data_IF_662265446035
#
_entry.id   IF_662265446035
#
_cell.length_a   1.000
_cell.length_b   1.000
_cell.length_c   1.000
_cell.angle_alpha   90.00
_cell.angle_beta   90.00
_cell.angle_gamma   90.00
#
_symmetry.space_group_name_H-M   'P 1'
#
loop_
_entity.id
_entity.type
_entity.pdbx_description
1 polymer ?
#
# COMPACT_ATOMS: atom_id res chain seq x y z
N UNK A 1 -15.08 -33.56 27.76
CA UNK A 1 -15.91 -33.33 27.43
C UNK A 1 -16.90 -34.63 28.10
N UNK A 2 -17.79 -34.25 29.09
CA UNK A 2 -18.66 -35.81 29.51
C UNK A 2 -19.08 -36.63 28.61
N UNK A 3 -19.23 -37.65 28.34
CA UNK A 3 -19.30 -38.92 27.41
C UNK A 3 -21.38 -38.60 27.66
N UNK A 4 -21.62 -38.32 28.37
CA UNK A 4 -22.94 -38.09 28.57
C UNK A 4 -23.48 -36.99 27.55
N UNK A 5 -22.94 -35.82 27.21
CA UNK A 5 -22.88 -34.69 26.75
C UNK A 5 -22.92 -34.80 25.28
N UNK A 6 -21.94 -35.82 25.01
CA UNK A 6 -21.41 -36.25 23.37
C UNK A 6 -21.98 -36.93 22.92
N UNK A 7 -22.75 -37.79 23.55
CA UNK A 7 -24.18 -38.34 23.06
C UNK A 7 -25.20 -37.57 22.70
N UNK A 8 -25.30 -36.49 23.84
CA UNK A 8 -27.11 -36.13 23.56
C UNK A 8 -26.37 -34.95 22.31
N UNK A 9 -25.12 -34.70 22.15
CA UNK A 9 -24.98 -33.53 20.63
C UNK A 9 -24.67 -34.59 19.06
N UNK A 10 -24.69 -36.21 19.75
CA UNK A 10 -24.08 -37.21 18.58
C UNK A 10 -25.36 -37.27 18.12
N UNK A 11 -26.81 -37.20 18.82
CA UNK A 11 -28.27 -37.56 18.93
C UNK A 11 -29.20 -36.32 18.11
N UNK A 12 -28.24 -35.29 18.65
CA UNK A 12 -29.25 -34.06 18.08
C UNK A 12 -30.36 -33.38 19.71
N UNK A 13 -30.03 -34.32 20.50
CA UNK A 13 -31.12 -34.35 21.88
C UNK A 13 -31.11 -33.32 22.24
N UNK A 14 -32.03 -32.28 22.37
CA UNK A 14 -32.04 -31.09 23.46
C UNK A 14 -32.55 -31.23 24.50
N UNK A 15 -33.36 -32.23 24.71
CA UNK A 15 -34.03 -32.48 26.15
C UNK A 15 -32.96 -32.92 27.15
N UNK A 16 -32.02 -33.82 26.53
CA UNK A 16 -30.71 -34.37 27.50
C UNK A 16 -30.01 -33.19 27.26
N UNK A 17 -29.40 -32.15 26.51
CA UNK A 17 -28.63 -31.38 26.63
C UNK A 17 -29.39 -30.40 27.85
N UNK A 18 -30.59 -30.01 27.62
CA UNK A 18 -30.90 -28.91 28.81
C UNK A 18 -31.10 -29.74 30.69
N UNK A 19 -30.66 -30.92 30.02
CA UNK A 19 -31.72 -31.71 31.76
C UNK A 19 -29.78 -31.98 32.19
N UNK A 20 -28.74 -32.08 31.47
CA UNK A 20 -26.85 -31.63 31.57
C UNK A 20 -26.97 -30.27 31.88
N UNK A 21 -27.48 -29.68 31.31
CA UNK A 21 -27.17 -27.86 31.66
C UNK A 21 -28.07 -27.41 33.20
N UNK A 22 -29.14 -28.15 33.40
CA UNK A 22 -29.72 -27.60 34.83
C UNK A 22 -28.97 -29.02 35.99
N UNK A 23 -28.47 -29.95 35.77
CA UNK A 23 -27.57 -30.29 36.59
C UNK A 23 -26.27 -29.73 36.79
N UNK A 24 -25.64 -29.13 35.74
CA UNK A 24 -24.60 -28.53 35.77
C UNK A 24 -24.57 -26.75 34.89
N UNK A 25 -24.85 -26.24 35.63
CA UNK A 25 -24.81 -24.78 35.33
C UNK A 25 -23.43 -24.13 34.16
N UNK A 26 -22.53 -24.35 34.78
CA UNK A 26 -21.41 -24.21 34.36
C UNK A 26 -20.96 -24.49 33.34
N UNK A 27 -21.48 -25.85 32.84
CA UNK A 27 -20.73 -26.68 31.78
C UNK A 27 -20.31 -26.51 30.36
N UNK A 28 -21.45 -25.30 30.05
CA UNK A 28 -20.47 -25.21 28.49
C UNK A 28 -19.47 -24.18 28.66
N UNK A 29 -19.28 -23.07 30.09
CA UNK A 29 -18.69 -22.50 30.51
C UNK A 29 -16.78 -23.60 30.43
N UNK A 30 -17.03 -23.99 31.21
CA UNK A 30 -15.89 -25.06 31.32
C UNK A 30 -15.83 -25.44 29.97
N UNK A 31 -16.29 -26.29 29.26
CA UNK A 31 -15.95 -26.64 27.51
C UNK A 31 -15.25 -24.99 27.00
N UNK A 32 -15.80 -24.36 27.07
CA UNK A 32 -15.18 -22.82 26.73
C UNK A 32 -13.89 -22.12 27.19
N UNK A 33 -13.31 -22.76 28.06
CA UNK A 33 -11.99 -22.39 28.90
C UNK A 33 -11.01 -23.27 28.60
N UNK A 34 -11.42 -24.42 27.67
CA UNK A 34 -10.53 -25.34 26.80
C UNK A 34 -10.09 -25.16 25.64
N UNK A 35 -8.78 -24.30 25.19
CA UNK A 35 -8.50 -23.43 24.17
C UNK A 35 -9.24 -24.65 22.71
N UNK A 36 -8.15 -25.83 22.55
CA UNK A 36 -8.09 -27.08 21.76
C UNK A 36 -9.36 -28.53 22.02
N UNK A 37 -10.63 -28.14 21.98
CA UNK A 37 -11.28 -29.48 22.17
C UNK A 37 -12.94 -29.09 21.48
N UNK A 38 -13.12 -30.89 21.15
CA UNK A 38 -14.53 -30.82 20.16
C UNK A 38 -15.32 -30.23 21.16
N UNK A 39 -15.85 -29.08 20.74
CA UNK A 39 -17.21 -28.72 21.28
C UNK A 39 -18.38 -29.66 21.28
N UNK A 40 -19.44 -29.21 21.76
CA UNK A 40 -21.11 -30.04 21.46
C UNK A 40 -21.54 -29.45 19.45
N UNK A 41 -20.83 -28.19 19.55
CA UNK A 41 -21.65 -27.61 18.03
C UNK A 41 -20.46 -28.54 17.27
N UNK A 42 -19.06 -28.46 17.12
CA UNK A 42 -18.33 -28.99 16.38
C UNK A 42 -19.00 -30.94 16.14
N UNK A 43 -19.35 -31.46 16.76
CA UNK A 43 -20.04 -33.03 16.41
C UNK A 43 -21.48 -32.10 16.30
N UNK A 44 -22.30 -31.83 16.67
CA UNK A 44 -23.74 -31.64 15.86
C UNK A 44 -23.22 -31.18 14.62
N UNK A 45 -22.39 -29.90 14.15
CA UNK A 45 -22.01 -29.55 12.64
C UNK A 45 -21.93 -30.85 12.42
N UNK A 46 -20.84 -31.86 12.14
CA UNK A 46 -20.00 -33.19 11.74
C UNK A 46 -21.50 -34.10 11.33
N UNK A 47 -22.60 -34.04 12.32
CA UNK A 47 -23.66 -34.68 12.25
C UNK A 47 -24.85 -34.23 11.27
N UNK A 48 -24.49 -32.62 11.22
CA UNK A 48 -25.75 -31.72 10.52
C UNK A 48 -27.09 -31.73 11.19
N UNK A 49 -27.02 -31.92 12.83
CA UNK A 49 -28.23 -31.35 13.49
C UNK A 49 -28.21 -29.75 13.37
N UNK A 50 -29.09 -29.25 12.48
CA UNK A 50 -28.93 -28.17 12.16
C UNK A 50 -29.88 -27.44 13.61
N UNK A 51 -31.10 -27.89 14.37
CA UNK A 51 -31.72 -27.36 15.45
C UNK A 51 -31.00 -27.28 16.47
N UNK A 52 -30.24 -28.42 16.63
CA UNK A 52 -29.59 -28.43 17.91
C UNK A 52 -28.12 -27.26 17.62
N UNK A 53 -27.80 -27.29 16.60
CA UNK A 53 -26.27 -26.65 16.87
C UNK A 53 -26.81 -24.86 16.86
N UNK A 54 -28.59 -24.83 16.18
CA UNK A 54 -28.74 -23.27 16.48
C UNK A 54 -29.05 -22.86 17.92
N UNK A 55 -29.35 -24.07 18.71
CA UNK A 55 -29.47 -23.22 20.09
C UNK A 55 -28.25 -23.46 21.09
N UNK A 56 -26.83 -24.34 20.46
CA UNK A 56 -25.88 -24.43 21.21
C UNK A 56 -25.50 -22.75 21.05
N UNK A 57 -25.45 -22.34 19.43
CA UNK A 57 -25.08 -21.75 19.23
C UNK A 57 -25.77 -20.01 19.91
N UNK A 58 -26.99 -20.02 20.63
CA UNK A 58 -27.14 -19.44 21.16
C UNK A 58 -26.98 -19.09 22.40
N UNK A 59 -27.02 -20.22 23.06
CA UNK A 59 -26.30 -20.17 24.75
C UNK A 59 -25.14 -19.55 24.66
N UNK A 60 -24.04 -20.58 23.51
CA UNK A 60 -23.01 -20.48 23.47
C UNK A 60 -22.34 -19.91 22.05
N UNK A 61 -22.17 -18.81 21.94
CA UNK A 61 -21.51 -17.92 20.51
C UNK A 61 -20.03 -18.54 20.14
N UNK A 62 -19.39 -18.33 21.74
CA UNK A 62 -18.02 -18.35 20.98
C UNK A 62 -17.32 -19.67 20.49
N UNK A 63 -18.63 -20.91 20.63
CA UNK A 63 -18.32 -22.22 19.76
C UNK A 63 -18.50 -22.15 18.77
N UNK A 64 -18.66 -20.99 17.92
CA UNK A 64 -18.75 -21.05 16.27
C UNK A 64 -17.14 -21.07 16.02
N UNK A 65 -16.17 -20.02 16.59
CA UNK A 65 -14.97 -20.04 16.25
C UNK A 65 -13.97 -20.72 16.92
N UNK A 66 -14.73 -21.86 17.68
CA UNK A 66 -13.58 -22.49 18.57
C UNK A 66 -12.56 -23.90 17.61
N UNK A 67 -12.18 -24.33 17.38
CA UNK A 67 -11.30 -24.76 16.65
C UNK A 67 -11.19 -26.05 17.49
N UNK A 68 -10.84 -27.35 16.95
CA UNK A 68 -10.79 -28.65 17.73
C UNK A 68 -9.33 -29.03 17.82
N UNK A 69 -9.12 -30.42 18.25
CA UNK A 69 -7.66 -30.53 18.59
C UNK A 69 -7.40 -31.07 16.87
N UNK A 70 -7.82 -31.39 15.96
CA UNK A 70 -7.32 -31.39 14.33
C UNK A 70 -7.05 -30.21 13.51
N UNK A 71 -7.47 -28.94 14.66
CA UNK A 71 -7.52 -27.26 14.14
C UNK A 71 -8.63 -27.01 13.32
N UNK A 72 -10.04 -28.12 13.17
CA UNK A 72 -10.94 -27.46 12.45
C UNK A 72 -12.02 -26.71 13.09
N UNK A 73 -12.75 -25.78 13.18
CA UNK A 73 -14.12 -25.19 13.20
C UNK A 73 -15.29 -26.10 12.92
N UNK A 74 -16.31 -26.10 13.55
CA UNK A 74 -17.85 -26.55 12.89
C UNK A 74 -17.81 -26.28 12.19
N UNK A 75 -17.49 -25.07 11.28
CA UNK A 75 -18.02 -24.91 9.58
C UNK A 75 -17.49 -25.91 8.62
N UNK A 76 -15.97 -26.39 9.53
CA UNK A 76 -15.15 -27.00 8.44
C UNK A 76 -15.71 -28.52 8.76
N UNK A 77 -16.20 -28.98 10.24
CA UNK A 77 -16.46 -29.91 9.77
C UNK A 77 -17.82 -30.44 9.25
N UNK A 78 -18.73 -29.65 8.99
CA UNK A 78 -19.95 -29.17 8.45
C UNK A 78 -19.85 -29.53 6.86
N UNK A 79 -18.30 -28.91 6.21
CA UNK A 79 -18.52 -28.79 4.81
C UNK A 79 -17.45 -30.20 4.83
N UNK A 80 -16.63 -30.90 5.85
CA UNK A 80 -15.85 -31.86 5.02
C UNK A 80 -17.39 -33.04 5.26
N UNK A 81 -18.32 -33.11 5.66
CA UNK A 81 -19.37 -34.35 5.96
C UNK A 81 -20.38 -34.22 4.81
N UNK A 82 -20.28 -32.65 3.65
CA UNK A 82 -21.53 -32.40 3.14
C UNK A 82 -22.64 -31.95 3.68
N UNK A 83 -22.59 -31.32 4.81
CA UNK A 83 -23.69 -30.72 5.85
C UNK A 83 -24.17 -29.16 5.41
N UNK A 84 -24.89 -29.12 3.99
CA UNK A 84 -24.65 -27.95 3.27
C UNK A 84 -25.66 -26.91 4.14
N UNK A 85 -27.13 -27.80 4.60
CA UNK A 85 -27.80 -27.37 5.42
C UNK A 85 -27.40 -26.61 6.55
N UNK A 86 -26.53 -27.31 7.37
CA UNK A 86 -25.62 -26.74 8.39
C UNK A 86 -25.04 -25.82 8.07
N UNK A 87 -23.87 -25.60 7.23
CA UNK A 87 -23.66 -24.51 6.70
C UNK A 87 -24.28 -23.06 6.45
N UNK A 88 -25.53 -23.48 5.62
CA UNK A 88 -25.79 -22.03 5.27
C UNK A 88 -26.85 -21.39 6.67
N UNK A 89 -26.86 -22.34 7.81
CA UNK A 89 -27.15 -21.62 9.16
C UNK A 89 -26.29 -20.91 9.44
N UNK A 90 -24.97 -21.70 9.55
CA UNK A 90 -23.79 -21.05 9.80
C UNK A 90 -24.07 -19.53 9.70
N UNK A 91 -23.78 -19.68 8.06
CA UNK A 91 -24.10 -17.54 7.35
C UNK A 91 -24.82 -17.10 7.67
N UNK A 92 -26.20 -17.32 7.92
CA UNK A 92 -27.09 -16.76 8.41
C UNK A 92 -27.14 -16.31 9.87
N UNK A 93 -26.28 -16.95 10.53
CA UNK A 93 -25.93 -16.99 12.04
C UNK A 93 -25.13 -15.58 11.89
N UNK A 94 -23.66 -16.07 11.55
CA UNK A 94 -22.81 -15.43 12.03
C UNK A 94 -22.04 -15.16 10.19
N UNK A 95 -21.70 -14.42 9.37
CA UNK A 95 -21.20 -13.72 8.02
C UNK A 95 -19.48 -14.13 8.20
N UNK A 96 -19.10 -13.52 9.08
CA UNK A 96 -17.48 -13.73 9.52
C UNK A 96 -16.78 -15.03 9.83
N UNK A 97 -17.72 -16.39 10.10
CA UNK A 97 -17.06 -17.50 10.18
C UNK A 97 -16.94 -18.11 9.09
N UNK A 98 -16.87 -17.68 7.80
CA UNK A 98 -16.00 -18.12 6.32
C UNK A 98 -14.84 -17.22 6.62
N UNK A 99 -14.40 -16.68 7.62
CA UNK A 99 -13.19 -16.17 7.64
C UNK A 99 -12.43 -17.14 8.82
N UNK A 100 -12.99 -17.77 9.15
CA UNK A 100 -12.32 -18.55 10.28
C UNK A 100 -11.15 -19.32 9.89
N UNK A 101 -10.12 -19.43 10.01
CA UNK A 101 -9.16 -20.45 9.30
C UNK A 101 -8.45 -21.42 10.31
N UNK A 102 -8.92 -22.73 9.70
CA UNK A 102 -8.49 -23.83 10.25
C UNK A 102 -6.80 -24.46 9.93
N UNK A 103 -7.23 -25.91 9.95
CA UNK A 103 -5.97 -26.19 9.90
C UNK A 103 -5.23 -26.04 8.43
N UNK A 104 -3.68 -25.82 8.64
CA UNK A 104 -2.76 -25.16 7.53
C UNK A 104 -3.45 -24.31 7.26
N UNK A 105 -4.14 -23.22 7.83
CA UNK A 105 -4.70 -21.67 7.98
C UNK A 105 -5.71 -21.59 6.33
N UNK A 106 -6.42 -22.92 6.32
CA UNK A 106 -7.36 -22.48 4.86
C UNK A 106 -8.75 -22.42 5.54
N UNK A 107 -9.48 -21.56 5.30
CA UNK A 107 -10.83 -20.59 5.43
C UNK A 107 -11.72 -21.62 4.59
N UNK A 108 -12.63 -22.29 5.33
CA UNK A 108 -14.17 -22.48 4.97
C UNK A 108 -14.26 -22.69 3.11
N UNK A 109 -13.47 -21.02 2.86
CA UNK A 109 -13.98 -20.57 1.14
C UNK A 109 -12.85 -21.54 0.40
N UNK A 110 -11.53 -21.70 1.25
CA UNK A 110 -10.50 -22.21 0.51
C UNK A 110 -10.78 -23.74 0.45
N UNK A 111 -11.82 -24.72 0.94
CA UNK A 111 -12.64 -25.80 1.14
C UNK A 111 -13.58 -25.84 0.48
N UNK A 112 -14.37 -25.28 -0.11
CA UNK A 112 -15.46 -25.03 -1.17
C UNK A 112 -14.91 -24.85 -2.35
N UNK A 113 -13.63 -24.46 -2.45
CA UNK A 113 -12.83 -24.38 -3.67
C UNK A 113 -12.10 -25.91 -3.82
N UNK A 114 -11.68 -26.17 -3.03
CA UNK A 114 -11.21 -27.50 -2.74
C UNK A 114 -12.19 -28.78 -3.40
N UNK A 115 -12.68 -28.60 -3.20
CA UNK A 115 -14.56 -29.69 -3.29
C UNK A 115 -15.07 -29.38 -4.97
N UNK A 116 -15.02 -27.86 -4.99
CA UNK A 116 -15.76 -27.75 -6.36
C UNK A 116 -17.50 -27.29 -6.28
N UNK A 117 -17.81 -26.82 -5.15
CA UNK A 117 -19.28 -26.51 -5.38
C UNK A 117 -19.21 -25.56 -5.31
N UNK A 118 -20.07 -24.73 -6.53
CA UNK A 118 -19.67 -23.40 -6.84
C UNK A 118 -21.33 -22.66 -6.42
N UNK A 119 -22.03 -23.52 -6.17
CA UNK A 119 -23.67 -23.16 -5.18
C UNK A 119 -23.03 -22.69 -3.77
N UNK A 120 -22.25 -23.54 -3.08
CA UNK A 120 -21.75 -22.81 -1.60
C UNK A 120 -20.98 -21.65 -1.90
N UNK A 121 -20.33 -21.70 -2.66
CA UNK A 121 -19.48 -20.63 -3.22
C UNK A 121 -20.11 -18.95 -3.34
N UNK A 122 -20.73 -19.27 -4.29
CA UNK A 122 -21.95 -18.04 -4.43
C UNK A 122 -22.17 -17.33 -2.91
N UNK A 123 -22.54 -18.50 -2.08
CA UNK A 123 -22.96 -18.10 -0.98
C UNK A 123 -22.41 -17.24 0.06
N UNK A 124 -21.05 -17.77 0.09
CA UNK A 124 -20.25 -17.52 0.47
C UNK A 124 -19.25 -16.05 0.20
N UNK A 125 -19.42 -16.02 -1.21
CA UNK A 125 -19.03 -14.42 -1.03
C UNK A 125 -19.61 -13.85 -1.34
N UNK A 126 -21.34 -14.16 -1.78
CA UNK A 126 -22.25 -13.26 -1.01
C UNK A 126 -22.38 -12.58 0.26
N UNK A 127 -21.84 -13.74 1.10
CA UNK A 127 -21.94 -13.36 2.44
C UNK A 127 -20.97 -12.67 3.07
N UNK A 128 -19.62 -12.61 2.63
CA UNK A 128 -18.61 -11.62 2.81
C UNK A 128 -17.48 -11.87 1.68
N UNK A 129 -17.56 -11.14 0.40
CA UNK A 129 -16.63 -11.06 -0.32
C UNK A 129 -15.32 -10.66 -0.03
N UNK A 130 -14.73 -10.42 0.96
CA UNK A 130 -13.22 -9.77 1.44
C UNK A 130 -12.71 -11.09 1.99
N UNK A 131 -13.69 -12.74 1.70
CA UNK A 131 -12.75 -13.80 2.07
C UNK A 131 -12.47 -14.33 0.77
N UNK A 132 -12.31 -13.86 -0.42
CA UNK A 132 -11.90 -14.43 -1.71
C UNK A 132 -10.22 -13.60 -1.52
N UNK A 133 -9.58 -12.73 -0.34
CA UNK A 133 -8.53 -12.49 -0.06
C UNK A 133 -7.59 -13.05 0.44
N UNK A 134 -8.15 -13.83 1.52
CA UNK A 134 -7.64 -15.12 2.31
C UNK A 134 -6.70 -16.02 2.24
N UNK A 135 -5.59 -16.05 2.67
CA UNK A 135 -4.80 -17.36 2.49
C UNK A 135 -4.24 -17.99 3.20
N UNK A 136 -3.85 -19.35 2.92
CA UNK A 136 -3.68 -20.18 3.75
C UNK A 136 -1.88 -20.22 3.81
N UNK A 137 -1.62 -20.78 5.21
CA UNK A 137 0.10 -20.98 5.04
C UNK A 137 0.83 -20.83 3.98
N UNK A 138 0.37 -21.64 3.47
CA UNK A 138 1.58 -21.94 2.37
C UNK A 138 1.42 -19.93 1.18
N UNK A 139 0.42 -19.17 1.78
CA UNK A 139 0.51 -17.94 0.66
C UNK A 139 -0.47 -18.31 0.00
N UNK A 140 -1.57 -19.23 -0.37
CA UNK A 140 -2.45 -19.80 -1.56
C UNK A 140 -3.82 -19.00 -1.31
N UNK A 141 -4.29 -18.98 -2.54
CA UNK A 141 -5.25 -18.18 -2.50
C UNK A 141 -6.48 -18.87 -3.13
N UNK A 142 -7.59 -19.01 -3.12
CA UNK A 142 -8.65 -19.91 -3.41
C UNK A 142 -8.38 -20.46 -4.61
N UNK A 143 -7.99 -19.49 -5.75
CA UNK A 143 -7.64 -19.24 -7.23
C UNK A 143 -6.63 -20.50 -7.52
N UNK A 144 -5.32 -20.61 -6.64
CA UNK A 144 -4.41 -21.66 -6.40
C UNK A 144 -5.36 -22.72 -6.10
N UNK A 145 -6.16 -22.61 -5.14
CA UNK A 145 -6.93 -24.47 -4.91
C UNK A 145 -7.54 -24.65 -5.85
N UNK A 146 -8.64 -24.11 -6.34
CA UNK A 146 -8.99 -24.54 -7.48
C UNK A 146 -8.11 -25.16 -8.66
N UNK A 147 -7.44 -24.26 -8.76
CA UNK A 147 -6.27 -25.39 -9.98
C UNK A 147 -5.46 -26.18 -9.54
N UNK A 148 -5.37 -26.62 -8.35
CA UNK A 148 -4.58 -27.28 -7.45
C UNK A 148 -5.42 -28.46 -7.85
N UNK A 149 -6.73 -27.97 -7.68
CA UNK A 149 -7.42 -29.54 -7.88
C UNK A 149 -8.78 -29.44 -9.01
N UNK A 150 -7.79 -29.26 -9.83
CA UNK A 150 -8.47 -28.88 -11.40
C UNK A 150 -10.18 -28.88 -11.41
N UNK A 151 -10.53 -27.69 -10.88
CA UNK A 151 -11.78 -27.20 -10.54
C UNK A 151 -12.24 -25.78 -11.46
N UNK A 152 -12.39 -26.15 -12.49
CA UNK A 152 -12.00 -25.19 -13.65
C UNK A 152 -13.89 -24.16 -13.42
N UNK A 153 -14.54 -24.79 -13.16
CA UNK A 153 -16.01 -23.85 -13.38
C UNK A 153 -15.73 -23.02 -11.77
N UNK A 154 -15.53 -23.29 -10.46
CA UNK A 154 -15.23 -22.37 -9.54
C UNK A 154 -14.06 -21.87 -9.87
N UNK A 155 -12.90 -21.81 -10.58
CA UNK A 155 -12.17 -20.74 -11.35
C UNK A 155 -12.69 -19.79 -12.03
N UNK A 156 -13.26 -20.04 -12.88
CA UNK A 156 -14.40 -19.13 -14.03
C UNK A 156 -15.03 -18.37 -12.97
N UNK A 157 -16.00 -19.01 -12.18
CA UNK A 157 -16.71 -18.30 -11.08
C UNK A 157 -16.31 -17.12 -10.32
N UNK A 158 -14.62 -17.79 -9.58
CA UNK A 158 -14.05 -16.42 -8.83
C UNK A 158 -13.32 -15.58 -9.81
N UNK A 159 -12.76 -15.68 -10.71
CA UNK A 159 -12.73 -14.91 -12.04
C UNK A 159 -13.44 -13.72 -11.66
N UNK A 160 -14.67 -14.26 -12.79
CA UNK A 160 -15.97 -13.79 -12.65
C UNK A 160 -16.65 -12.77 -11.67
N UNK A 161 -16.39 -13.57 -10.29
CA UNK A 161 -16.71 -12.99 -9.04
C UNK A 161 -15.55 -11.52 -8.64
N UNK A 162 -14.19 -11.94 -9.00
CA UNK A 162 -13.76 -10.55 -9.11
C UNK A 162 -13.69 -9.66 -9.80
N UNK A 163 -13.87 -9.81 -11.22
CA UNK A 163 -14.10 -8.51 -12.32
C UNK A 163 -15.75 -7.78 -11.60
N UNK A 164 -16.60 -8.85 -11.16
CA UNK A 164 -17.90 -8.07 -11.08
C UNK A 164 -17.82 -7.38 -9.82
N UNK A 165 -17.04 -7.72 -8.47
CA UNK A 165 -17.03 -6.85 -6.98
C UNK A 165 -15.99 -6.01 -7.19
N UNK A 166 -14.83 -5.81 -8.31
CA UNK A 166 -14.32 -4.54 -8.00
C UNK A 166 -14.36 -3.19 -9.02
N UNK A 167 -15.28 -3.82 -9.45
CA UNK A 167 -16.01 -2.78 -11.11
C UNK A 167 -15.89 -1.03 -10.50
N UNK A 168 -16.01 -0.76 -9.43
CA UNK A 168 -16.00 0.79 -8.92
C UNK A 168 -14.73 1.58 -8.24
N UNK A 169 -13.57 0.99 -8.91
CA UNK A 169 -12.24 1.30 -8.64
C UNK A 169 -11.20 0.99 -8.61
N UNK A 170 -11.30 -0.88 -8.29
CA UNK A 170 -9.95 -1.20 -7.87
C UNK A 170 -9.64 -2.42 -8.89
N UNK A 171 -9.15 -2.34 -10.06
CA UNK A 171 -8.38 -2.87 -11.05
C UNK A 171 -7.28 -3.13 -10.43
N UNK A 172 -6.54 -2.91 -9.50
CA UNK A 172 -5.39 -2.77 -8.70
C UNK A 172 -5.04 -4.11 -8.23
N UNK A 173 -6.77 -4.29 -7.62
CA UNK A 173 -6.88 -5.64 -6.28
C UNK A 173 -7.21 -6.68 -7.14
N UNK A 174 -7.68 -6.13 -8.08
CA UNK A 174 -8.20 -7.87 -8.90
C UNK A 174 -6.86 -8.10 -9.55
N UNK A 175 -6.12 -7.27 -10.27
CA UNK A 175 -4.71 -7.50 -10.65
C UNK A 175 -3.63 -8.30 -9.69
N UNK A 176 -3.95 -7.91 -8.33
CA UNK A 176 -2.78 -8.33 -7.27
C UNK A 176 -3.37 -9.88 -6.71
N UNK A 177 -4.47 -9.81 -6.81
CA UNK A 177 -5.13 -11.26 -6.29
C UNK A 177 -5.11 -12.36 -7.32
N UNK A 178 -4.94 -12.10 -8.90
CA UNK A 178 -4.69 -12.56 -9.17
C UNK A 178 -3.43 -12.98 -9.59
N UNK A 179 -2.64 -12.07 -9.61
CA UNK A 179 -0.74 -12.38 -9.68
C UNK A 179 -0.63 -12.19 -7.84
N UNK A 180 -1.82 -13.10 -7.14
CA UNK A 180 -0.78 -13.46 -5.93
C UNK A 180 0.25 -14.64 -6.22
N UNK A 181 0.87 -14.90 -5.28
CA UNK A 181 2.17 -16.16 -5.32
C UNK A 181 1.94 -16.97 -4.15
N UNK A 182 2.21 -17.91 -4.22
CA UNK A 182 2.19 -18.77 -3.07
C UNK A 182 3.72 -18.67 -2.84
N UNK A 183 4.63 -19.59 -1.27
CA UNK A 183 5.14 -19.62 -0.52
C UNK A 183 6.38 -19.65 -1.72
N UNK A 184 6.06 -20.68 -2.84
CA UNK A 184 7.40 -20.68 -3.88
C UNK A 184 7.44 -19.93 -5.11
N UNK A 185 6.53 -18.47 -4.49
CA UNK A 185 6.41 -17.78 -5.63
C UNK A 185 5.82 -17.45 -6.86
N UNK A 186 5.19 -19.05 -6.94
CA UNK A 186 4.09 -19.42 -7.98
C UNK A 186 2.83 -18.94 -8.22
N UNK A 187 2.29 -18.29 -9.33
CA UNK A 187 1.05 -17.90 -9.41
C UNK A 187 0.05 -19.01 -9.93
N UNK A 188 -1.23 -18.96 -9.95
CA UNK A 188 -2.38 -19.78 -10.64
C UNK A 188 -1.79 -20.14 -11.72
N UNK A 189 -1.37 -18.97 -12.54
CA UNK A 189 -1.10 -19.11 -14.12
C UNK A 189 0.18 -20.51 -14.27
N UNK A 190 1.19 -20.19 -12.91
CA UNK A 190 2.60 -21.24 -12.89
C UNK A 190 1.50 -22.75 -13.00
N UNK A 191 0.93 -22.49 -12.00
CA UNK A 191 0.25 -24.14 -11.45
C UNK A 191 -0.23 -24.61 -13.07
N UNK A 192 -1.47 -23.97 -13.18
CA UNK A 192 -2.19 -24.55 -14.58
C UNK A 192 -1.17 -24.57 -15.88
N UNK A 193 0.05 -24.23 -15.81
CA UNK A 193 0.70 -24.52 -16.42
C UNK A 193 1.48 -25.90 -16.33
N UNK A 194 1.59 -26.15 -15.08
CA UNK A 194 2.55 -27.15 -14.41
C UNK A 194 1.48 -28.70 -14.36
N UNK A 195 0.10 -28.59 -14.44
CA UNK A 195 -1.07 -29.37 -14.09
C UNK A 195 -1.40 -29.36 -15.62
N UNK A 196 -0.95 -28.92 -16.50
CA UNK A 196 -1.57 -29.01 -17.90
C UNK A 196 -2.97 -28.89 -18.02
N UNK A 197 -3.46 -27.49 -17.37
CA UNK A 197 -4.82 -27.38 -17.53
C UNK A 197 -4.99 -26.19 -18.42
N UNK A 198 -5.20 -26.76 -19.96
CA UNK A 198 -5.32 -25.62 -20.82
C UNK A 198 -6.36 -24.81 -20.48
N UNK A 199 -7.60 -25.06 -20.19
CA UNK A 199 -8.71 -24.20 -19.79
C UNK A 199 -8.49 -23.11 -18.70
N UNK A 200 -7.96 -23.71 -17.69
CA UNK A 200 -7.80 -22.69 -16.84
C UNK A 200 -6.65 -21.71 -17.56
N UNK A 201 -5.72 -22.28 -17.76
CA UNK A 201 -4.71 -21.33 -18.74
C UNK A 201 -5.53 -20.21 -19.73
N UNK A 202 -6.30 -20.60 -20.25
CA UNK A 202 -6.91 -19.79 -20.96
C UNK A 202 -8.04 -18.50 -20.34
N UNK A 203 -8.51 -19.26 -19.28
CA UNK A 203 -9.17 -18.39 -18.28
C UNK A 203 -8.78 -16.90 -17.64
N UNK A 204 -7.53 -17.98 -17.30
CA UNK A 204 -6.22 -16.91 -16.23
C UNK A 204 -5.74 -15.75 -17.24
N UNK A 205 -5.43 -16.13 -18.37
CA UNK A 205 -5.18 -15.54 -19.16
C UNK A 205 -6.09 -13.94 -19.85
N UNK A 206 -7.19 -14.94 -20.12
CA UNK A 206 -8.40 -13.50 -20.68
C UNK A 206 -8.96 -12.99 -18.98
N UNK A 207 -8.59 -13.17 -18.44
CA UNK A 207 -9.12 -12.41 -17.20
C UNK A 207 -7.72 -11.14 -16.96
N UNK A 208 -6.55 -11.30 -17.51
CA UNK A 208 -5.38 -10.29 -17.20
C UNK A 208 -4.25 -10.96 -16.38
N UNK A 209 -4.40 -11.93 -16.11
CA UNK A 209 -3.32 -12.84 -15.52
C UNK A 209 -1.67 -12.30 -16.00
N UNK A 210 -0.40 -12.05 -15.46
CA UNK A 210 1.07 -11.47 -16.37
C UNK A 210 1.42 -12.90 -16.03
N UNK A 211 1.48 -12.75 -17.74
CA UNK A 211 2.16 -14.08 -18.20
C UNK A 211 3.61 -14.71 -18.18
N UNK A 212 4.11 -13.26 -17.88
CA UNK A 212 5.69 -13.14 -17.65
C UNK A 212 5.90 -12.74 -16.18
N UNK A 213 4.59 -13.72 -14.73
CA UNK A 213 5.72 -13.48 -13.96
C UNK A 213 6.46 -14.63 -13.52
N UNK A 214 6.99 -14.57 -12.89
CA UNK A 214 8.26 -15.35 -12.43
C UNK A 214 7.93 -15.50 -10.83
N UNK A 215 8.38 -17.02 -10.82
CA UNK A 215 8.54 -17.91 -9.50
C UNK A 215 9.54 -17.35 -8.76
N UNK A 216 10.59 -17.93 -7.52
CA UNK A 216 11.30 -18.05 -7.21
C UNK A 216 12.48 -18.55 -7.80
N UNK A 217 12.74 -19.36 -8.42
CA UNK A 217 13.56 -19.84 -9.67
C UNK A 217 13.48 -18.97 -10.62
N UNK A 218 13.07 -17.72 -10.93
CA UNK A 218 12.62 -16.96 -12.05
C UNK A 218 12.57 -17.61 -13.28
N UNK A 219 12.00 -18.81 -13.08
CA UNK A 219 10.79 -19.48 -13.79
C UNK A 219 9.85 -18.93 -14.59
N UNK A 220 9.66 -18.60 -15.84
CA UNK A 220 7.97 -18.45 -16.26
C UNK A 220 6.77 -19.53 -16.19
N UNK A 221 6.05 -18.99 -16.11
CA UNK A 221 4.52 -20.48 -16.65
C UNK A 221 5.14 -21.10 -17.78
N UNK A 222 5.62 -20.06 -18.76
CA UNK A 222 6.15 -21.32 -20.00
C UNK A 222 7.17 -22.02 -19.95
N UNK A 223 7.94 -21.52 -18.94
CA UNK A 223 9.38 -22.96 -18.12
C UNK A 223 8.98 -23.73 -17.35
N UNK A 224 7.74 -23.86 -16.65
CA UNK A 224 7.49 -24.99 -15.99
C UNK A 224 6.45 -25.62 -16.94
N UNK A 225 5.90 -25.14 -18.40
CA UNK A 225 5.15 -25.77 -19.03
C UNK A 225 5.98 -27.14 -19.51
N UNK A 226 5.28 -28.39 -19.44
CA UNK A 226 6.04 -29.42 -20.22
C UNK A 226 6.19 -29.43 -21.35
N UNK A 227 7.10 -30.23 -22.41
CA UNK A 227 7.31 -30.22 -23.63
C UNK A 227 6.43 -30.96 -24.49
N UNK A 228 5.70 -31.68 -23.60
CA UNK A 228 4.83 -32.65 -24.02
C UNK A 228 2.82 -31.29 -24.32
N UNK A 229 3.12 -30.33 -23.67
CA UNK A 229 1.51 -30.15 -23.53
C UNK A 229 1.77 -28.83 -24.64
N UNK A 230 1.80 -29.39 -25.81
CA UNK A 230 1.40 -28.71 -26.98
C UNK A 230 0.49 -27.27 -27.02
N UNK A 231 -0.72 -27.56 -26.13
CA UNK A 231 -2.01 -26.39 -26.35
C UNK A 231 -1.86 -25.22 -25.24
N UNK A 232 -0.74 -25.74 -23.86
CA UNK A 232 -0.73 -24.90 -23.04
C UNK A 232 0.19 -24.28 -23.61
N UNK A 233 1.69 -25.18 -24.01
CA UNK A 233 2.56 -23.96 -24.69
C UNK A 233 1.87 -23.01 -25.76
N UNK A 234 1.34 -23.54 -26.63
CA UNK A 234 0.41 -22.14 -28.21
C UNK A 234 -0.20 -21.41 -27.09
N UNK A 235 -1.01 -21.26 -26.44
CA UNK A 235 -1.80 -20.35 -25.29
C UNK A 235 -0.76 -19.36 -24.78
N UNK A 236 -0.07 -20.22 -23.98
CA UNK A 236 0.86 -19.22 -23.25
C UNK A 236 1.84 -18.29 -24.61
N UNK A 237 2.22 -19.23 -25.61
CA UNK A 237 2.85 -18.05 -26.58
C UNK A 237 2.19 -16.86 -27.37
N UNK A 238 0.91 -17.65 -27.71
CA UNK A 238 -0.06 -16.54 -28.20
C UNK A 238 -0.07 -15.13 -27.52
N UNK A 239 -0.38 -15.23 -26.13
CA UNK A 239 -0.78 -14.42 -25.01
C UNK A 239 0.99 -13.66 -25.11
N UNK A 240 1.98 -13.90 -25.42
CA UNK A 240 2.98 -13.22 -25.10
C UNK A 240 4.38 -13.87 -24.06
N UNK A 241 4.12 -14.77 -23.66
CA UNK A 241 4.70 -15.65 -22.39
C UNK A 241 6.12 -15.91 -23.49
N UNK A 242 7.19 -15.14 -22.98
CA UNK A 242 8.24 -15.29 -22.83
C UNK A 242 8.90 -16.51 -21.87
N UNK A 243 9.97 -17.16 -22.58
CA UNK A 243 11.30 -18.11 -21.72
C UNK A 243 12.01 -17.46 -21.23
N UNK A 244 12.03 -18.16 -20.03
CA UNK A 244 13.54 -17.64 -19.94
C UNK A 244 15.00 -17.68 -20.60
N UNK A 245 15.36 -16.69 -21.11
CA UNK A 245 16.79 -16.68 -21.99
C UNK A 245 17.30 -16.01 -21.10
N UNK A 246 18.19 -17.04 -20.55
CA UNK A 246 19.36 -16.86 -19.66
C UNK A 246 20.64 -15.60 -20.25
N UNK A 247 21.02 -14.80 -19.55
CA UNK A 247 22.04 -13.98 -19.63
C UNK A 247 23.87 -14.79 -19.37
N UNK A 248 24.40 -15.03 -20.27
CA UNK A 248 25.91 -15.80 -19.35
C UNK A 248 25.78 -15.82 -17.61
N UNK A 249 25.57 -17.05 -17.40
CA UNK A 249 26.35 -17.36 -15.72
C UNK A 249 26.88 -16.09 -14.48
N UNK A 250 25.93 -15.36 -14.12
CA UNK A 250 26.56 -14.48 -12.82
C UNK A 250 24.61 -14.97 -12.66
N UNK A 251 24.49 -15.36 -11.50
CA UNK A 251 23.49 -15.61 -10.43
C UNK A 251 23.63 -14.38 -9.43
N UNK A 252 23.57 -12.81 -10.13
CA UNK A 252 22.80 -11.69 -9.16
C UNK A 252 21.51 -11.98 -8.68
N UNK A 253 22.07 -12.84 -7.34
CA UNK A 253 20.64 -13.73 -6.62
C UNK A 253 19.90 -11.94 -5.77
N UNK A 254 18.51 -11.86 -6.02
CA UNK A 254 17.83 -10.93 -5.43
C UNK A 254 18.53 -10.52 -4.05
N UNK A 255 19.52 -10.91 -3.21
CA UNK A 255 20.39 -10.97 -2.38
C UNK A 255 21.77 -10.26 -2.72
N UNK A 256 22.35 -10.08 -3.89
CA UNK A 256 22.95 -8.97 -4.55
C UNK A 256 22.54 -7.66 -4.51
N UNK A 257 21.10 -7.74 -4.60
CA UNK A 257 21.19 -5.83 -4.24
C UNK A 257 21.10 -5.64 -3.14
N UNK A 258 20.70 -6.44 -2.11
CA UNK A 258 20.42 -6.37 -0.63
C UNK A 258 22.28 -6.00 -0.42
N UNK A 259 22.97 -6.41 -1.20
CA UNK A 259 24.34 -6.35 -0.53
C UNK A 259 25.28 -5.38 -1.85
N UNK A 260 24.48 -5.01 -2.65
CA UNK A 260 25.22 -4.23 -3.40
C UNK A 260 25.40 -3.07 -2.60
N UNK A 261 26.25 -1.88 -2.38
CA UNK A 261 26.30 -0.96 -1.82
C UNK A 261 25.13 -0.03 -2.37
N UNK A 262 24.37 0.09 -1.16
CA UNK A 262 22.82 1.02 -1.26
C UNK A 262 23.78 2.84 -1.83
N UNK A 263 23.32 2.59 -3.54
CA UNK A 263 23.45 4.08 -3.97
C UNK A 263 23.74 4.94 -2.67
N UNK A 264 23.86 6.33 -3.03
CA UNK A 264 23.80 7.68 -2.28
C UNK A 264 22.66 8.34 -2.38
N UNK A 265 22.02 7.68 -3.79
CA UNK A 265 21.01 7.91 -4.08
C UNK A 265 19.54 7.56 -3.60
N UNK A 266 19.73 6.58 -3.42
CA UNK A 266 18.94 5.27 -2.41
C UNK A 266 18.93 5.34 -1.55
N UNK A 267 20.11 5.84 -0.56
CA UNK A 267 19.86 6.04 0.57
C UNK A 267 19.29 7.02 0.95
N UNK A 268 19.48 7.98 0.33
CA UNK A 268 19.01 9.33 0.87
C UNK A 268 17.28 9.49 0.39
N UNK A 269 17.02 8.67 -0.69
CA UNK A 269 15.66 8.31 -0.22
C UNK A 269 14.56 7.72 0.32
N UNK A 270 14.96 6.16 1.10
CA UNK A 270 15.06 5.25 2.25
C UNK A 270 15.37 6.08 3.50
N UNK A 271 16.29 7.51 3.33
CA UNK A 271 15.93 8.11 4.85
C UNK A 271 15.26 8.87 4.69
N UNK A 272 14.86 9.44 3.48
CA UNK A 272 13.75 11.07 3.32
C UNK A 272 12.35 9.95 3.41
N UNK A 273 11.91 8.75 2.90
CA UNK A 273 11.10 7.97 3.60
C UNK A 273 10.65 7.40 4.67
N UNK A 274 11.68 7.21 5.56
CA UNK A 274 11.63 6.78 6.64
C UNK A 274 10.97 7.99 7.71
N UNK A 275 12.15 9.13 7.73
CA UNK A 275 11.95 9.98 8.34
C UNK A 275 10.41 10.46 8.20
N UNK A 276 9.96 11.10 7.09
CA UNK A 276 8.61 11.43 6.73
C UNK A 276 7.52 10.24 7.66
N UNK A 277 7.49 8.56 7.41
CA UNK A 277 7.01 7.77 7.77
C UNK A 277 6.60 8.05 9.45
N UNK A 278 8.13 8.51 10.35
CA UNK A 278 8.40 8.17 11.47
C UNK A 278 7.85 9.56 12.22
N UNK A 279 7.61 10.62 11.35
CA UNK A 279 6.94 12.18 11.94
C UNK A 279 5.30 11.84 12.28
N UNK A 280 4.55 12.12 13.40
CA UNK A 280 3.43 12.46 13.44
C UNK A 280 2.78 13.48 13.02
N UNK A 281 1.67 13.64 12.36
CA UNK A 281 0.91 14.49 11.74
C UNK A 281 0.72 16.16 12.69
N UNK A 282 0.83 15.77 13.50
CA UNK A 282 0.90 16.83 14.57
C UNK A 282 2.58 17.58 14.53
N UNK A 283 3.01 16.48 14.62
CA UNK A 283 4.75 17.32 14.69
C UNK A 283 4.79 17.85 13.50
N UNK A 284 4.69 17.78 11.74
CA UNK A 284 4.24 17.92 10.73
C UNK A 284 3.96 18.82 10.60
N UNK A 285 3.04 19.36 11.10
CA UNK A 285 2.02 20.72 10.79
C UNK A 285 2.83 21.74 11.67
N UNK A 286 3.17 21.89 13.02
CA UNK A 286 3.81 22.55 13.57
C UNK A 286 5.49 22.89 13.15
N UNK A 287 6.17 22.09 12.47
CA UNK A 287 7.32 22.05 11.28
C UNK A 287 6.90 22.87 10.38
N UNK A 288 5.77 22.85 9.86
CA UNK A 288 5.50 23.53 8.19
C UNK A 288 5.04 25.08 9.02
N UNK A 289 4.41 25.12 10.24
CA UNK A 289 3.94 26.64 10.48
C UNK A 289 5.67 27.30 10.89
N UNK A 290 6.51 26.33 11.46
CA UNK A 290 8.41 27.33 11.64
C UNK A 290 8.90 27.14 10.32
N UNK A 291 8.75 26.51 9.58
CA UNK A 291 8.92 26.79 8.12
C UNK A 291 8.32 28.06 7.58
N UNK A 292 7.10 27.67 7.82
CA UNK A 292 6.77 29.15 6.73
C UNK A 292 6.73 30.42 7.61
N UNK A 293 7.73 30.88 8.87
CA UNK A 293 7.15 31.67 9.71
C UNK A 293 9.16 32.16 8.82
N UNK A 294 9.74 31.42 8.94
CA UNK A 294 11.11 31.25 8.90
C UNK A 294 11.53 31.77 7.34
N UNK A 295 10.70 31.22 6.08
CA UNK A 295 10.55 31.48 4.87
C UNK A 295 10.09 33.15 4.71
N UNK A 296 8.91 33.40 5.32
CA UNK A 296 8.59 35.30 5.39
C UNK A 296 9.39 35.83 6.16
N UNK A 297 10.27 35.41 7.46
CA UNK A 297 11.05 36.26 7.88
C UNK A 297 12.11 36.54 6.76
N UNK A 298 12.56 35.53 6.24
CA UNK A 298 14.07 35.52 5.51
C UNK A 298 13.44 36.10 4.16
N UNK A 299 12.03 36.51 3.42
CA UNK A 299 11.65 37.56 2.64
C UNK A 299 11.49 38.55 2.36
N UNK A 300 11.17 38.89 4.32
CA UNK A 300 10.62 40.08 4.58
C UNK A 300 12.01 40.99 4.84
N UNK A 301 13.35 40.15 5.51
CA UNK A 301 14.74 40.22 5.03
C UNK A 301 15.33 40.94 3.86
N UNK A 302 14.71 40.74 2.67
CA UNK A 302 15.10 40.65 1.32
C UNK A 302 14.87 41.80 1.00
N UNK A 303 13.12 42.49 1.36
CA UNK A 303 12.74 43.90 0.96
C UNK A 303 13.08 44.92 1.25
N UNK A 304 13.60 44.27 3.00
CA UNK A 304 14.34 45.40 3.92
C UNK A 304 15.78 44.89 4.60
N UNK A 305 16.29 45.42 4.03
CA UNK A 305 17.79 44.83 4.09
C UNK A 305 18.51 45.73 5.03
N UNK A 306 19.06 45.46 5.81
CA UNK A 306 19.93 45.70 7.30
C UNK A 306 20.88 47.29 6.59
N UNK A 307 20.15 48.15 6.71
CA UNK A 307 20.76 49.53 6.10
C UNK A 307 20.18 50.81 5.30
N UNK A 308 18.52 49.60 5.33
CA UNK A 308 17.74 50.14 4.28
C UNK A 308 17.87 50.32 2.53
N UNK A 309 17.21 50.98 1.82
CA UNK A 309 17.10 51.03 0.49
C UNK A 309 17.51 53.10 0.65
N UNK A 310 18.19 53.15 -0.89
CA UNK A 310 18.44 54.85 -1.13
C UNK A 310 16.79 55.20 -1.36
N UNK A 311 15.85 56.46 -1.27
CA UNK A 311 15.27 56.75 -1.27
C UNK A 311 15.27 57.55 -2.97
N UNK A 312 14.50 57.86 -3.79
CA UNK A 312 14.07 59.06 -4.65
C UNK A 312 14.48 60.31 -4.08
N UNK A 313 15.27 60.72 -4.18
CA UNK A 313 15.08 62.50 -3.50
C UNK A 313 14.80 62.92 -5.17
N UNK A 314 13.07 63.16 -4.92
CA UNK A 314 13.09 63.87 -5.85
C UNK A 314 12.87 65.03 -5.36
N UNK A 315 13.08 66.00 -5.26
CA UNK A 315 13.04 67.48 -4.27
C UNK A 315 12.72 68.11 -5.70
N UNK A 316 11.79 68.45 -6.15
CA UNK A 316 10.89 69.65 -6.58
C UNK A 316 10.74 70.38 -5.51
N UNK A 317 11.69 71.10 -5.51
CA UNK A 317 11.43 72.49 -4.09
C UNK A 317 12.09 73.69 -4.25
N UNK A 318 12.38 74.61 -5.11
CA UNK A 318 13.25 75.63 -5.12
C UNK A 318 14.19 75.90 -4.10
N UNK A 319 15.59 75.67 -3.98
CA UNK A 319 16.39 76.37 -3.54
C UNK A 319 17.59 77.20 -4.31
N UNK A 320 17.65 78.64 -4.15
CA UNK A 320 18.57 79.16 -4.87
C UNK A 320 19.79 78.56 -4.71
N UNK A 321 21.13 79.42 -5.53
CA UNK A 321 22.10 78.93 -5.74
C UNK A 321 22.95 79.67 -3.95
N UNK A 322 24.05 78.59 -3.71
CA UNK A 322 25.14 79.10 -2.88
C UNK A 322 26.28 77.84 -3.37
N UNK A 323 27.37 78.33 -3.73
CA UNK A 323 28.39 77.72 -4.22
C UNK A 323 29.17 77.70 -3.57
N UNK A 324 30.09 76.50 -3.12
CA UNK A 324 30.97 75.84 -1.97
C UNK A 324 30.91 74.69 -1.94
N UNK A 325 32.47 74.66 -2.92
CA UNK A 325 33.25 73.84 -2.73
C UNK A 325 33.51 73.00 -1.39
N UNK A 326 33.27 71.29 -1.64
CA UNK A 326 33.80 70.25 -0.97
C UNK A 326 33.46 69.35 -0.92
N UNK A 327 33.90 68.59 -1.66
CA UNK A 327 34.79 67.13 -1.30
C UNK A 327 33.62 66.05 -1.73
N UNK A 328 33.41 65.29 -2.57
CA UNK A 328 33.17 63.82 -1.98
C UNK A 328 32.12 63.55 -3.60
N UNK A 329 32.47 63.19 -4.21
CA UNK A 329 32.34 62.27 -5.55
C UNK A 329 31.16 61.54 -5.07
N UNK A 330 29.35 62.22 -5.21
CA UNK A 330 28.36 61.21 -5.04
C UNK A 330 28.05 60.70 -5.66
N UNK A 331 28.28 59.56 -5.74
CA UNK A 331 28.28 58.25 -6.41
C UNK A 331 26.37 58.16 -6.17
N UNK A 332 26.13 58.34 -7.78
CA UNK A 332 24.62 58.45 -8.40
C UNK A 332 23.68 57.43 -7.44
N UNK A 333 23.41 57.28 -6.05
CA UNK A 333 22.37 56.44 -6.07
C UNK A 333 21.24 56.65 -6.25
N UNK A 334 20.91 54.92 -7.33
CA UNK A 334 19.70 54.62 -8.04
C UNK A 334 18.53 54.63 -7.04
N UNK A 335 17.27 55.19 -6.72
CA UNK A 335 16.26 55.25 -5.82
C UNK A 335 16.07 53.07 -5.49
N UNK A 336 15.88 52.36 -4.53
CA UNK A 336 15.38 51.51 -4.57
C UNK A 336 16.89 50.53 -4.35
N UNK A 337 18.29 50.85 -4.64
CA UNK A 337 19.23 50.42 -4.35
C UNK A 337 19.78 50.33 -2.48
N UNK A 338 20.62 49.14 -2.47
CA UNK A 338 21.04 49.06 -0.96
C UNK A 338 21.96 50.04 -0.36
N UNK A 339 22.17 50.50 0.88
CA UNK A 339 22.91 51.51 1.34
C UNK A 339 24.07 50.46 2.11
N UNK A 340 24.26 49.45 2.15
CA UNK A 340 25.42 48.89 2.63
C UNK A 340 26.58 48.25 1.82
N UNK A 341 27.81 48.07 2.89
CA UNK A 341 29.28 48.06 2.08
C UNK A 341 29.32 46.63 1.69
N UNK A 342 30.25 46.53 0.20
CA UNK A 342 29.90 45.27 -0.83
C UNK A 342 29.96 44.18 -0.31
N UNK A 343 31.27 43.91 0.65
CA UNK A 343 31.41 42.89 1.88
C UNK A 343 30.22 41.94 2.33
N UNK A 344 29.55 43.19 3.50
CA UNK A 344 28.37 42.98 4.20
C UNK A 344 27.24 42.32 3.00
N UNK A 345 26.89 42.99 2.31
CA UNK A 345 25.98 42.62 1.38
C UNK A 345 26.08 41.62 1.04
N UNK A 346 27.12 40.76 0.31
CA UNK A 346 27.73 39.59 -0.53
C UNK A 346 27.20 38.25 0.25
N UNK A 347 27.89 38.90 1.94
CA UNK A 347 27.65 38.11 2.78
C UNK A 347 26.01 37.43 3.73
N UNK A 348 25.70 38.61 3.52
CA UNK A 348 24.13 38.65 3.66
C UNK A 348 23.22 37.92 3.16
N UNK A 349 23.57 38.17 1.97
CA UNK A 349 22.92 37.92 0.36
C UNK A 349 23.12 36.61 0.44
N UNK A 350 24.19 35.33 0.64
CA UNK A 350 24.31 34.46 0.36
C UNK A 350 23.72 33.39 1.48
N UNK A 351 23.94 34.00 3.02
CA UNK A 351 23.23 33.29 3.89
C UNK A 351 22.18 33.53 4.04
N UNK A 352 21.37 34.58 3.55
CA UNK A 352 19.58 34.60 3.63
C UNK A 352 18.62 33.95 2.31
N UNK A 353 19.74 33.97 1.25
CA UNK A 353 19.20 33.12 0.18
C UNK A 353 19.27 31.89 0.47
N UNK A 354 20.68 31.39 1.09
CA UNK A 354 20.23 29.79 1.77
C UNK A 354 19.25 29.28 2.48
N UNK A 355 19.16 30.55 3.49
CA UNK A 355 18.42 30.11 4.76
C UNK A 355 16.80 29.86 4.14
N UNK A 356 16.70 30.67 3.22
CA UNK A 356 15.17 30.67 1.86
C UNK A 356 15.38 29.60 1.35
N UNK A 357 16.32 29.07 0.51
CA UNK A 357 16.02 28.04 -0.20
C UNK A 357 15.87 26.57 0.44
N UNK A 358 16.50 26.45 1.80
CA UNK A 358 16.94 25.27 2.53
C UNK A 358 15.13 25.03 3.04
N UNK A 359 14.66 25.89 3.82
CA UNK A 359 12.98 26.41 4.07
C UNK A 359 12.39 25.88 3.14
N UNK A 360 12.13 26.23 2.01
CA UNK A 360 11.58 25.76 1.15
C UNK A 360 11.42 24.85 0.47
N UNK A 361 12.59 24.14 0.27
CA UNK A 361 13.39 22.45 0.38
C UNK A 361 12.52 21.62 1.50
N UNK A 362 12.56 22.04 2.51
CA UNK A 362 12.44 21.74 4.04
C UNK A 362 10.46 21.46 3.91
N UNK A 363 9.84 22.82 3.42
CA UNK A 363 8.39 22.91 3.17
C UNK A 363 7.93 21.91 2.30
N UNK A 364 8.81 21.61 1.06
CA UNK A 364 8.46 20.71 0.14
C UNK A 364 8.38 19.30 0.36
N UNK A 365 9.06 18.84 1.28
CA UNK A 365 9.67 17.84 2.01
C UNK A 365 8.41 17.23 2.84
N UNK A 366 7.63 18.29 3.85
CA UNK A 366 7.10 18.02 4.62
C UNK A 366 5.48 17.78 4.31
N UNK A 367 5.21 18.39 2.91
CA UNK A 367 3.87 18.62 2.75
C UNK A 367 3.82 16.90 1.93
N UNK A 368 2.34 16.96 2.21
CA UNK A 368 1.54 15.41 2.18
C UNK A 368 1.23 14.82 0.98
N UNK A 369 1.87 13.64 0.33
CA UNK A 369 1.82 13.12 -0.80
C UNK A 369 0.56 12.92 -1.27
N UNK A 370 0.02 13.82 -2.04
CA UNK A 370 -1.13 13.87 -2.63
C UNK A 370 -1.30 14.92 -3.95
N UNK A 371 -2.34 15.03 -4.40
CA UNK A 371 -2.71 16.14 -5.65
C UNK A 371 -2.86 17.58 -5.42
N UNK A 372 -3.24 17.42 -3.74
CA UNK A 372 -3.44 19.22 -2.93
C UNK A 372 -2.05 19.45 -3.20
N UNK A 373 -0.56 18.08 -2.71
CA UNK A 373 0.52 19.07 -2.38
C UNK A 373 1.10 19.65 -3.71
N UNK A 374 0.83 18.84 -5.00
CA UNK A 374 1.05 18.97 -6.34
C UNK A 374 0.75 20.98 -6.56
N UNK A 375 -1.03 21.26 -5.94
CA UNK A 375 -0.84 22.72 -6.27
C UNK A 375 -0.81 23.67 -5.25
N UNK A 376 0.35 22.96 -3.91
CA UNK A 376 0.80 24.26 -3.21
C UNK A 376 2.17 24.32 -3.85
N UNK A 377 3.34 23.44 -4.34
CA UNK A 377 4.02 23.28 -5.39
C UNK A 377 4.08 24.17 -6.20
N UNK A 378 3.51 25.07 -6.88
CA UNK A 378 3.23 26.05 -8.10
C UNK A 378 3.68 27.28 -7.51
N UNK A 379 2.76 27.74 -6.63
CA UNK A 379 2.87 29.11 -5.72
C UNK A 379 4.22 29.38 -5.38
N UNK A 380 4.92 27.92 -4.65
CA UNK A 380 6.40 27.77 -3.91
C UNK A 380 7.39 28.36 -5.12
N UNK A 381 7.28 27.46 -6.31
CA UNK A 381 8.09 28.13 -7.46
C UNK A 381 8.15 29.61 -7.53
N UNK A 382 6.98 30.32 -7.85
CA UNK A 382 6.55 31.67 -7.73
C UNK A 382 7.21 32.33 -6.87
N UNK A 383 6.63 32.21 -5.67
CA UNK A 383 7.65 32.62 -4.67
C UNK A 383 9.16 32.97 -4.39
N UNK A 384 9.52 31.56 -5.08
CA UNK A 384 11.12 31.53 -5.12
C UNK A 384 11.36 32.30 -6.11
N UNK A 385 10.64 32.78 -7.16
CA UNK A 385 10.98 33.50 -8.07
C UNK A 385 11.05 34.47 -7.87
N UNK A 386 10.04 35.42 -7.47
CA UNK A 386 9.66 36.96 -6.84
C UNK A 386 10.78 36.85 -6.01
N UNK A 387 10.91 36.12 -5.10
CA UNK A 387 12.40 36.26 -4.08
C UNK A 387 14.20 36.68 -4.92
N UNK A 388 14.05 35.79 -5.63
CA UNK A 388 15.33 35.99 -6.52
C UNK A 388 14.94 37.32 -7.66
N UNK A 389 13.66 37.38 -8.53
CA UNK A 389 13.66 38.95 -8.86
C UNK A 389 13.57 40.11 -8.33
N UNK A 390 13.26 40.11 -6.77
CA UNK A 390 13.23 41.18 -5.68
C UNK A 390 15.02 41.61 -5.72
N UNK A 391 15.87 40.64 -5.38
CA UNK A 391 17.28 41.10 -5.20
C UNK A 391 17.70 41.41 -6.37
N UNK A 392 17.64 41.16 -7.77
CA UNK A 392 17.81 41.58 -8.99
C UNK A 392 17.61 43.02 -8.99
N UNK A 393 16.66 43.34 -8.66
CA UNK A 393 16.04 44.97 -8.70
C UNK A 393 16.98 45.60 -7.95
N UNK A 394 17.17 45.01 -6.33
CA UNK A 394 17.91 45.88 -5.55
C UNK A 394 19.27 46.25 -5.42
N UNK A 395 20.48 44.96 -6.55
CA UNK A 395 21.42 44.85 -5.98
C UNK A 395 22.40 45.79 -7.14
N UNK A 396 22.90 46.83 -6.81
CA UNK A 396 23.84 47.52 -7.90
C UNK A 396 24.53 47.03 -9.19
N UNK A 397 25.13 45.93 -9.14
CA UNK A 397 26.09 45.60 -9.91
C UNK A 397 25.98 44.88 -10.76
N UNK A 398 26.31 44.61 -12.09
CA UNK A 398 26.03 43.08 -12.96
C UNK A 398 26.27 41.78 -12.04
N UNK A 399 27.92 41.51 -11.60
CA UNK A 399 28.08 40.81 -11.36
C UNK A 399 27.87 40.01 -10.52
N UNK A 400 26.95 40.40 -9.20
CA UNK A 400 25.97 39.48 -8.43
C UNK A 400 24.79 39.27 -8.98
N UNK A 401 24.23 39.72 -9.99
CA UNK A 401 23.03 39.40 -10.79
C UNK A 401 23.73 38.21 -11.44
N UNK A 402 24.67 38.08 -12.16
CA UNK A 402 24.96 37.31 -13.03
C UNK A 402 24.91 35.84 -11.96
N UNK A 403 25.26 36.10 -11.21
CA UNK A 403 25.34 34.98 -9.91
C UNK A 403 23.99 34.76 -9.22
N UNK A 404 23.49 35.60 -8.98
CA UNK A 404 21.63 35.17 -9.14
C UNK A 404 20.83 34.33 -9.62
N UNK A 405 21.19 34.84 -11.15
CA UNK A 405 20.47 33.96 -12.43
C UNK A 405 21.18 32.11 -12.06
N UNK A 406 22.46 32.08 -11.87
CA UNK A 406 23.00 30.82 -11.61
C UNK A 406 22.64 30.02 -10.65
N UNK A 407 22.50 30.62 -9.47
CA UNK A 407 21.69 30.34 -7.80
C UNK A 407 20.02 29.52 -7.75
N UNK A 408 19.20 30.60 -8.83
CA UNK A 408 18.45 30.64 -8.95
C UNK A 408 17.83 29.23 -10.23
N UNK A 409 19.01 29.25 -11.33
CA UNK A 409 19.02 28.38 -12.13
C UNK A 409 19.24 26.45 -10.97
N UNK A 410 20.43 26.92 -10.68
CA UNK A 410 20.32 25.64 -9.43
C UNK A 410 19.56 25.18 -8.82
N UNK A 411 19.34 26.02 -8.23
CA UNK A 411 17.64 25.57 -6.98
C UNK A 411 16.65 25.51 -8.26
N UNK A 412 16.23 25.99 -9.55
CA UNK A 412 14.70 25.33 -10.06
C UNK A 412 15.48 23.61 -11.14
N UNK A 413 16.96 24.09 -11.14
CA UNK A 413 17.19 22.49 -11.23
C UNK A 413 16.68 20.98 -10.61
N UNK A 414 17.33 21.79 -9.17
CA UNK A 414 17.32 20.53 -8.14
C UNK A 414 15.71 20.38 -7.82
N UNK A 415 14.81 21.78 -7.80
CA UNK A 415 13.93 21.47 -7.87
C UNK A 415 12.86 20.78 -8.15
N UNK A 416 12.97 20.60 -9.76
CA UNK A 416 12.61 19.77 -11.16
C UNK A 416 13.12 18.50 -10.60
N UNK A 417 14.52 18.56 -10.32
CA UNK A 417 14.95 16.83 -9.53
C UNK A 417 14.07 16.40 -8.55
N UNK A 418 13.71 17.04 -7.69
CA UNK A 418 13.02 16.52 -6.27
C UNK A 418 11.31 16.39 -6.71
N UNK A 419 10.68 17.27 -7.83
CA UNK A 419 9.79 16.90 -8.00
C UNK A 419 9.59 16.23 -9.09
N UNK A 420 10.38 15.13 -9.65
CA UNK A 420 10.68 14.05 -10.15
C UNK A 420 10.79 12.81 -9.38
N UNK A 421 12.30 13.07 -8.51
CA UNK A 421 11.89 11.95 -7.55
C UNK A 421 10.28 11.83 -6.79
N UNK A 422 9.64 12.78 -6.53
CA UNK A 422 8.70 12.44 -5.75
C UNK A 422 7.21 12.20 -6.47
N UNK A 423 7.23 12.46 -8.05
CA UNK A 423 6.64 11.60 -9.31
C UNK A 423 6.94 10.31 -9.66
N UNK A 424 8.54 9.98 -9.21
CA UNK A 424 8.70 8.58 -9.24
C UNK A 424 8.64 7.90 -8.13
N UNK A 425 8.57 8.11 -7.10
CA UNK A 425 7.81 7.80 -5.65
C UNK A 425 6.64 7.60 -5.73
N UNK A 426 5.48 8.28 -6.44
CA UNK A 426 4.63 8.26 -6.43
C UNK A 426 4.18 7.06 -7.29
N UNK A 427 4.60 6.76 -8.19
CA UNK A 427 4.91 5.43 -9.18
C UNK A 427 5.80 4.31 -8.85
N UNK A 428 6.28 4.26 -8.02
CA UNK A 428 6.66 2.96 -7.37
C UNK A 428 5.86 2.69 -6.10
N UNK A 429 5.46 3.65 -5.52
CA UNK A 429 4.45 3.23 -4.56
C UNK A 429 3.08 2.76 -5.36
N UNK A 430 2.70 3.18 -5.92
CA UNK A 430 1.32 2.66 -6.86
C UNK A 430 1.91 1.34 -7.48
N UNK A 431 3.03 0.94 -7.43
CA UNK A 431 3.53 -0.17 -8.33
C UNK A 431 3.60 -1.41 -7.28
N UNK A 432 4.14 -0.87 -6.11
CA UNK A 432 3.80 -1.58 -4.58
C UNK A 432 2.60 -1.80 -3.93
N UNK A 433 1.68 -0.98 -4.30
CA UNK A 433 -0.02 -0.72 -3.48
C UNK A 433 -0.48 -2.01 -4.59
#
# INVERSE_FOLDING_TARGET
MDDRFKSAAQMGDMNMTYTLIQEDPYLLDRIDCIPFIDTPLHIAASFGHVQFATEIMRLKPSFARKLNQQGFSPMHLALQNGQTMMVLRFLDYQKDLVRVQGREGKTPLHHVAEEGDVDLLIKFLSACPLSIQDVTIRSETALHIAVKNYQIDVLDFLLGGLRRSFHKGSNIQEKKIINWKDEEGNTALHIAAATNQPHAVRLLINSRADVNAKNLEDLTALDISTPDNKEVTISLLSAGAKRFESPPQVSKSKNDHLRSKMSLKERVVISIIRFKKNTKDETRNVLLVVAALIATATYQAALNPPGGLWQDNNSNGNALNTDGDNGGSSELHRAGTIIMGNGYLCFFYIVNSLSLFLTISVIFFLLPSGRMSQLLSLPLCFFSFCYTSSWMTTSPRSILSCFCMILSLLYSIAFIWTLLLHNLEVHQLTKKS
#
